data_IF_847933819448
#
_entry.id   IF_847933819448
#
_cell.length_a   1.000
_cell.length_b   1.000
_cell.length_c   1.000
_cell.angle_alpha   90.00
_cell.angle_beta   90.00
_cell.angle_gamma   90.00
#
_symmetry.space_group_name_H-M   'P 1'
#
loop_
_entity.id
_entity.type
_entity.pdbx_description
1 polymer ?
#
# COMPACT_ATOMS: atom_id res chain seq x y z
N UNK A 1 0.05 0.92 15.96
CA UNK A 1 -0.92 1.50 14.91
C UNK A 1 0.54 1.60 13.87
N UNK A 2 0.57 1.00 12.82
CA UNK A 2 1.45 0.42 11.76
C UNK A 2 1.04 1.45 10.53
N UNK A 3 0.16 2.55 10.83
CA UNK A 3 -0.27 3.46 9.46
C UNK A 3 0.61 4.28 8.99
N UNK A 4 0.76 4.24 7.84
CA UNK A 4 2.26 5.02 7.50
C UNK A 4 1.91 6.01 6.37
N UNK A 5 2.81 7.04 5.65
CA UNK A 5 2.52 7.47 4.36
C UNK A 5 1.99 6.95 3.48
N UNK A 6 0.80 7.19 2.76
CA UNK A 6 0.09 5.91 1.64
C UNK A 6 1.18 6.44 0.74
N UNK A 7 1.45 5.12 -0.34
CA UNK A 7 1.88 5.47 -1.30
C UNK A 7 1.63 3.66 -2.36
N UNK A 8 2.01 4.24 -3.46
CA UNK A 8 1.24 3.47 -4.54
C UNK A 8 2.73 2.83 -5.82
N UNK A 9 2.40 1.83 -6.10
CA UNK A 9 3.35 1.24 -7.34
C UNK A 9 3.09 2.12 -8.71
N UNK A 10 3.78 2.59 -9.90
CA UNK A 10 3.50 3.19 -10.68
C UNK A 10 3.99 2.06 -12.18
N UNK A 11 4.37 0.85 -11.21
CA UNK A 11 4.51 -0.37 -12.49
C UNK A 11 3.14 -1.04 -13.06
N UNK A 12 3.15 -0.67 -14.42
CA UNK A 12 1.75 -0.59 -14.99
C UNK A 12 1.48 -2.37 -15.05
N UNK A 13 2.39 -3.25 -14.33
CA UNK A 13 2.39 -4.55 -13.44
C UNK A 13 1.68 -4.68 -12.37
N UNK A 14 1.79 -4.15 -11.39
CA UNK A 14 1.10 -4.15 -10.44
C UNK A 14 -0.35 -3.30 -10.44
N UNK A 15 -0.85 -4.33 -8.60
CA UNK A 15 -2.28 -3.86 -9.28
C UNK A 15 -2.31 -2.21 -8.32
N UNK A 16 -3.12 -1.53 -9.21
CA UNK A 16 -3.90 0.18 -8.95
C UNK A 16 -4.39 -0.06 -7.68
N UNK A 17 -3.73 -0.18 -6.56
CA UNK A 17 -3.80 0.33 -5.13
C UNK A 17 -2.98 0.93 -4.28
N UNK A 18 -3.05 1.59 -3.78
CA UNK A 18 -2.29 2.33 -2.04
C UNK A 18 -2.19 1.56 -1.22
N UNK A 19 -0.87 1.42 -0.49
CA UNK A 19 -0.65 0.77 0.72
C UNK A 19 -0.47 1.96 1.58
N UNK A 20 -1.32 1.95 2.95
CA UNK A 20 -0.39 2.91 3.79
C UNK A 20 -0.34 1.93 5.94
N UNK A 21 -0.06 0.89 5.10
CA UNK A 21 0.37 -0.38 6.81
C UNK A 21 1.99 -0.47 6.20
N UNK A 22 2.69 -0.12 7.02
CA UNK A 22 3.96 -0.90 7.37
C UNK A 22 4.23 -2.43 7.67
N UNK A 23 3.13 -3.10 7.66
CA UNK A 23 3.29 -4.64 8.17
C UNK A 23 2.57 -5.26 6.99
N UNK A 24 2.20 -4.20 5.61
CA UNK A 24 1.72 -5.09 4.48
C UNK A 24 2.82 -5.65 3.95
N UNK A 25 3.28 -6.59 4.00
CA UNK A 25 4.02 -7.68 2.90
C UNK A 25 3.66 -7.31 1.42
N UNK A 26 2.93 -7.09 0.64
CA UNK A 26 2.57 -6.37 -0.62
C UNK A 26 3.65 -4.90 -0.54
N UNK A 27 3.15 -4.33 0.30
CA UNK A 27 4.11 -2.79 0.13
C UNK A 27 5.28 -3.07 0.03
N UNK A 28 5.81 -3.68 1.22
CA UNK A 28 7.24 -4.13 1.72
C UNK A 28 8.36 -4.65 0.36
N UNK A 29 7.06 -5.23 -0.28
CA UNK A 29 7.95 -6.28 -1.63
C UNK A 29 7.71 -5.12 -3.58
N UNK A 30 6.95 -4.18 -2.93
CA UNK A 30 6.97 -2.85 -4.28
C UNK A 30 8.80 -2.55 -4.36
N UNK A 31 8.90 -2.48 -5.49
CA UNK A 31 10.25 -2.26 -6.18
C UNK A 31 10.30 -0.46 -5.79
N UNK A 32 11.53 -0.33 -4.99
CA UNK A 32 11.87 0.85 -5.25
C UNK A 32 11.67 2.28 -5.69
N UNK A 33 11.85 1.92 -7.05
CA UNK A 33 12.30 2.61 -8.14
C UNK A 33 10.83 2.79 -8.76
N UNK A 34 9.49 2.10 -8.65
CA UNK A 34 8.04 2.29 -8.51
C UNK A 34 7.32 2.70 -7.79
N UNK A 35 7.63 2.97 -6.40
CA UNK A 35 7.15 3.54 -5.22
C UNK A 35 6.94 4.90 -5.71
N UNK A 36 5.72 5.70 -5.33
CA UNK A 36 5.36 7.20 -5.57
C UNK A 36 4.87 7.11 -4.37
N UNK A 37 4.27 8.44 -3.65
CA UNK A 37 3.86 8.98 -2.23
C UNK A 37 2.57 9.13 -3.03
N UNK A 38 1.58 8.90 -2.08
CA UNK A 38 0.25 9.41 -2.45
C UNK A 38 -0.70 8.21 -2.82
N UNK A 39 -1.81 8.43 -2.77
CA UNK A 39 -3.30 7.77 -3.21
C UNK A 39 -3.37 7.51 -4.61
N UNK A 40 -2.99 8.29 -5.21
CA UNK A 40 -3.37 8.47 -6.80
C UNK A 40 -4.34 8.09 -7.39
N UNK A 41 -5.73 8.31 -6.46
CA UNK A 41 -7.20 7.96 -6.76
C UNK A 41 -7.49 6.37 -6.46
N UNK A 42 -6.86 5.72 -6.43
CA UNK A 42 -6.44 4.02 -6.42
C UNK A 42 -7.07 3.79 -4.91
N UNK A 43 -8.02 2.61 -4.74
CA UNK A 43 -8.32 1.77 -3.55
C UNK A 43 -7.00 1.50 -2.87
N UNK A 44 -8.03 1.34 -1.64
CA UNK A 44 -7.10 0.90 -0.76
C UNK A 44 -6.45 -0.80 -0.97
N UNK A 45 -5.41 -0.60 -0.50
CA UNK A 45 -4.98 -2.82 -0.48
C UNK A 45 -5.78 -3.31 0.35
N UNK A 46 -6.46 -4.72 -0.56
CA UNK A 46 -7.28 -5.35 0.44
C UNK A 46 -6.31 -5.62 1.78
N UNK A 47 -5.13 -5.99 1.56
CA UNK A 47 -4.29 -6.65 2.69
C UNK A 47 -4.40 -5.38 4.29
N UNK A 48 -3.78 -3.97 3.57
CA UNK A 48 -3.80 -2.75 4.51
C UNK A 48 -5.16 -3.02 4.94
N UNK A 49 -6.34 -3.06 4.36
CA UNK A 49 -7.70 -3.08 5.18
C UNK A 49 -7.97 -3.98 5.83
N UNK A 50 -7.49 -5.66 5.70
CA UNK A 50 -7.36 -6.58 6.90
C UNK A 50 -6.50 -6.12 8.08
N UNK A 51 -5.42 -5.64 7.65
CA UNK A 51 -4.50 -5.36 9.01
C UNK A 51 -4.75 -4.21 9.59
N UNK A 52 -5.49 -3.11 9.06
CA UNK A 52 -6.13 -1.95 9.68
C UNK A 52 -7.72 -2.50 10.78
N UNK A 53 -8.19 -3.68 10.09
CA UNK A 53 -9.84 -4.13 10.82
C UNK A 53 -8.82 -4.95 11.84
N UNK A 54 -7.99 -5.64 12.29
CA UNK A 54 -6.92 -6.66 13.31
C UNK A 54 -6.53 -5.99 14.45
N UNK A 55 -6.08 -5.08 14.01
CA UNK A 55 -5.19 -3.70 14.96
C UNK A 55 -6.76 -2.81 15.77
N UNK A 56 -7.60 -3.11 15.81
CA UNK A 56 -9.14 -2.38 16.72
C UNK A 56 -9.42 -3.19 17.81
#
# INVERSE_FOLDING_TARGET
MSKVTPVHSVNPGSPQVYHDNDKCSERNNLERDNIRPGKAGRPLCPHCIALGVQGK
#
